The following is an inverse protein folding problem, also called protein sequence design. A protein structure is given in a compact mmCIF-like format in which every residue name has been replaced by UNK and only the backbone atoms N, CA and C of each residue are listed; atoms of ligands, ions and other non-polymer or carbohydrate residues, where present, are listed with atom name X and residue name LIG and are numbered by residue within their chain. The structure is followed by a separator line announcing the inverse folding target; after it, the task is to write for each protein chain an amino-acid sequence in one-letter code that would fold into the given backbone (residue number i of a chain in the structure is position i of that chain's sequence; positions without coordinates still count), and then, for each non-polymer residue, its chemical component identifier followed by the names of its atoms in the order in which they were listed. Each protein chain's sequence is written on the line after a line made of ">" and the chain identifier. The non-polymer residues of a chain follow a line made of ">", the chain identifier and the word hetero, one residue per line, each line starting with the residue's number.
data_IF_940923510480
#
_entry.id   IF_940923510480
#
_cell.length_a   1.000
_cell.length_b   1.000
_cell.length_c   1.000
_cell.angle_alpha   90.00
_cell.angle_beta   90.00
_cell.angle_gamma   90.00
#
_symmetry.space_group_name_H-M   'P 1'
#
loop_
_entity.id
_entity.type
_entity.pdbx_description
1 polymer ?
#
# COMPACT_ATOMS: atom_id res chain seq x y z
N UNK A 1 4.18 -9.92 27.05
CA UNK A 1 5.68 -9.23 26.68
C UNK A 1 6.01 -9.73 24.47
N UNK A 2 6.03 -9.16 24.17
CA UNK A 2 6.12 -9.34 22.62
C UNK A 2 7.76 -9.58 22.54
N UNK A 3 7.96 -10.05 21.82
CA UNK A 3 9.55 -10.32 21.19
C UNK A 3 9.47 -10.33 19.44
N UNK A 4 10.11 -9.14 18.88
CA UNK A 4 10.43 -9.47 17.36
C UNK A 4 12.11 -9.50 17.21
N UNK A 5 12.24 -10.61 16.67
CA UNK A 5 13.58 -11.49 16.21
C UNK A 5 14.01 -10.83 14.80
N UNK A 6 14.87 -9.67 14.32
CA UNK A 6 14.96 -9.77 12.97
C UNK A 6 16.25 -9.70 13.15
N UNK A 7 16.52 -10.74 11.78
CA UNK A 7 18.16 -11.26 11.68
C UNK A 7 18.83 -10.13 10.95
N UNK A 8 20.28 -10.16 12.17
CA UNK A 8 21.00 -9.39 12.32
C UNK A 8 22.15 -9.19 11.09
N UNK A 9 21.81 -8.71 9.59
CA UNK A 9 22.29 -8.46 8.35
C UNK A 9 23.20 -7.83 8.72
N UNK A 10 23.18 -6.59 9.47
CA UNK A 10 24.06 -5.58 9.88
C UNK A 10 25.67 -6.56 10.23
N UNK A 11 25.49 -7.25 10.74
CA UNK A 11 26.55 -8.45 11.12
C UNK A 11 27.52 -8.58 10.17
N UNK A 12 26.53 -9.48 9.17
CA UNK A 12 27.25 -10.01 8.08
C UNK A 12 27.25 -8.69 6.97
N UNK A 13 27.00 -7.91 6.78
CA UNK A 13 26.97 -6.91 5.76
C UNK A 13 27.72 -5.51 6.39
N UNK A 14 28.99 -5.62 6.18
CA UNK A 14 29.72 -4.21 6.95
C UNK A 14 29.42 -2.85 5.93
N UNK A 15 29.48 -1.88 6.44
CA UNK A 15 29.72 -0.24 5.14
C UNK A 15 31.30 -0.89 5.17
N UNK A 16 31.16 -0.14 3.32
CA UNK A 16 31.99 -0.17 2.57
C UNK A 16 32.19 -1.16 2.33
N UNK A 17 31.60 -2.56 2.31
CA UNK A 17 32.27 -3.92 1.66
C UNK A 17 31.31 -3.82 0.08
N UNK A 18 31.92 -4.64 -0.84
CA UNK A 18 31.63 -4.84 -1.82
C UNK A 18 29.76 -5.45 -1.91
N UNK A 19 29.81 -5.96 -1.13
CA UNK A 19 28.05 -6.51 -0.38
C UNK A 19 27.34 -5.18 -0.14
N UNK A 20 27.94 -4.61 0.93
CA UNK A 20 27.21 -2.96 1.01
C UNK A 20 27.39 -2.11 -0.40
N UNK A 21 27.88 -2.14 -1.02
CA UNK A 21 28.06 -0.80 -1.96
C UNK A 21 26.90 -1.44 -3.16
N UNK A 22 26.91 -2.93 -3.04
CA UNK A 22 25.82 -3.33 -4.26
C UNK A 22 24.49 -3.62 -3.44
N UNK A 23 24.13 -3.65 -2.22
CA UNK A 23 23.23 -3.45 -1.62
C UNK A 23 22.48 -2.43 -1.71
N UNK A 24 23.45 -0.92 -1.60
CA UNK A 24 22.92 0.23 -1.65
C UNK A 24 22.76 1.21 -2.89
N UNK A 25 23.57 0.02 -4.49
CA UNK A 25 22.65 0.18 -5.35
C UNK A 25 21.20 -0.19 -5.78
N UNK A 26 21.31 -1.59 -5.70
CA UNK A 26 19.87 -2.48 -5.41
C UNK A 26 19.17 -1.29 -4.69
N UNK A 27 19.08 -0.91 -3.20
CA UNK A 27 18.62 -0.04 -2.37
C UNK A 27 17.07 -0.83 -2.04
N UNK A 28 16.85 -1.79 -2.65
CA UNK A 28 15.71 -3.75 -2.46
C UNK A 28 15.40 -4.23 -2.82
N UNK A 29 15.01 -5.24 -2.57
CA UNK A 29 14.69 -6.38 -3.72
C UNK A 29 13.46 -6.24 -4.60
N UNK A 30 13.37 -6.89 -6.18
CA UNK A 30 12.23 -6.69 -6.79
C UNK A 30 11.81 -8.18 -6.75
N UNK A 31 10.36 -8.17 -6.96
CA UNK A 31 9.20 -9.21 -6.91
C UNK A 31 8.88 -9.01 -8.28
N UNK A 32 9.52 -9.66 -9.10
CA UNK A 32 8.49 -10.06 -10.58
C UNK A 32 7.37 -11.32 -9.88
N UNK A 33 6.37 -11.16 -11.05
CA UNK A 33 5.52 -12.20 -10.38
C UNK A 33 6.48 -13.89 -10.79
N UNK A 34 7.29 -14.11 -11.38
CA UNK A 34 8.20 -15.34 -12.16
C UNK A 34 9.23 -15.27 -11.24
N UNK A 35 10.26 -14.05 -10.71
CA UNK A 35 11.36 -14.48 -10.16
C UNK A 35 11.20 -13.02 -9.00
N UNK A 36 12.30 -13.77 -7.82
CA UNK A 36 12.70 -12.37 -7.31
C UNK A 36 14.34 -11.96 -7.92
N UNK A 37 14.37 -10.91 -7.70
CA UNK A 37 15.56 -9.98 -7.99
C UNK A 37 16.06 -9.86 -6.38
N UNK A 38 16.87 -10.39 -5.46
CA UNK A 38 16.95 -10.08 -4.02
C UNK A 38 18.05 -9.07 -4.18
N UNK A 39 17.90 -8.01 -3.22
CA UNK A 39 18.94 -7.18 -2.79
C UNK A 39 20.46 -7.58 -2.20
N UNK A 40 20.28 -9.09 -1.25
CA UNK A 40 21.58 -9.40 -1.23
C UNK A 40 21.84 -10.40 -1.77
N UNK A 41 23.06 -11.45 -1.93
CA UNK A 41 23.06 -13.02 -2.72
C UNK A 41 22.24 -13.71 -2.19
N UNK A 42 21.88 -15.18 -2.79
CA UNK A 42 20.99 -15.70 -1.81
C UNK A 42 21.60 -16.49 -0.83
N UNK A 43 23.43 -16.72 -0.28
CA UNK A 43 23.57 -17.77 0.07
C UNK A 43 23.32 -16.51 1.87
N UNK A 44 23.77 -15.28 1.32
CA UNK A 44 22.82 -14.56 2.79
C UNK A 44 21.62 -14.79 3.20
N UNK A 45 20.69 -14.17 2.06
CA UNK A 45 19.62 -13.54 1.73
C UNK A 45 18.03 -14.75 2.40
N UNK A 46 18.73 -16.21 2.00
CA UNK A 46 18.51 -17.75 2.31
C UNK A 46 19.01 -18.49 3.10
N UNK A 47 20.38 -18.05 3.34
CA UNK A 47 21.06 -18.76 4.56
C UNK A 47 20.76 -18.07 5.50
N UNK A 48 22.24 -17.79 5.66
CA UNK A 48 22.82 -16.74 7.19
C UNK A 48 21.98 -16.11 7.67
N UNK A 49 21.47 -15.34 7.19
CA UNK A 49 20.50 -14.02 7.70
C UNK A 49 18.97 -14.53 7.53
N UNK A 50 18.71 -15.68 6.87
CA UNK A 50 17.51 -16.02 7.16
C UNK A 50 17.31 -16.84 8.45
N UNK A 51 16.09 -16.66 9.13
CA UNK A 51 15.69 -17.31 9.91
C UNK A 51 15.05 -18.72 10.13
N UNK A 52 16.14 -19.39 10.20
CA UNK A 52 15.61 -21.50 9.44
C UNK A 52 14.79 -21.79 11.04
N UNK A 53 13.87 -23.25 10.61
CA UNK A 53 14.37 -23.77 12.02
C UNK A 53 15.48 -24.69 12.46
N UNK A 54 15.91 -24.87 13.84
CA UNK A 54 16.46 -25.94 14.36
C UNK A 54 17.65 -25.30 14.03
N UNK A 55 17.86 -24.32 13.80
CA UNK A 55 19.62 -23.46 13.62
C UNK A 55 19.64 -22.40 14.64
N UNK A 56 20.87 -22.12 15.21
CA UNK A 56 21.35 -20.80 16.07
C UNK A 56 21.09 -19.56 14.71
N UNK A 57 20.94 -18.42 14.93
CA UNK A 57 20.83 -17.24 14.09
C UNK A 57 20.89 -16.16 14.70
N UNK A 58 22.00 -15.22 14.27
CA UNK A 58 21.90 -14.09 15.00
C UNK A 58 20.66 -13.06 14.82
N UNK A 59 20.36 -12.31 15.77
CA UNK A 59 19.70 -11.41 15.44
C UNK A 59 19.25 -9.96 16.55
N UNK A 60 18.72 -9.07 15.90
CA UNK A 60 18.67 -7.40 16.43
C UNK A 60 17.35 -7.68 16.96
N UNK A 61 16.49 -7.60 18.39
CA UNK A 61 15.46 -8.03 18.72
C UNK A 61 14.90 -6.99 19.55
N UNK A 62 13.30 -6.49 19.44
CA UNK A 62 12.90 -5.63 20.21
C UNK A 62 11.95 -6.07 21.19
N UNK A 63 12.15 -6.35 22.36
CA UNK A 63 11.05 -6.77 23.32
C UNK A 63 10.27 -5.33 24.02
N UNK A 64 8.70 -5.74 23.91
CA UNK A 64 8.04 -4.86 24.23
C UNK A 64 6.93 -5.17 25.55
N UNK A 65 6.84 -5.10 26.73
CA UNK A 65 5.92 -5.02 27.45
C UNK A 65 5.33 -4.07 27.17
N UNK A 66 3.84 -4.67 26.48
CA UNK A 66 2.28 -4.19 26.01
C UNK A 66 1.33 -4.17 27.28
N UNK A 67 0.61 -3.22 27.83
CA UNK A 67 -0.65 -3.46 28.37
C UNK A 67 -1.81 -3.43 28.09
N UNK A 68 -3.19 -3.51 28.63
CA UNK A 68 -4.10 -4.07 28.28
C UNK A 68 -5.27 -3.10 27.03
N UNK A 69 -4.39 -1.59 27.07
CA UNK A 69 -4.98 -0.75 26.15
C UNK A 69 -3.95 -0.62 25.00
N UNK A 70 -3.09 -1.24 24.59
CA UNK A 70 -1.97 -1.55 23.89
C UNK A 70 -0.95 -0.50 23.68
N UNK A 71 -0.76 0.08 24.77
CA UNK A 71 0.84 1.26 25.21
C UNK A 71 1.64 0.55 25.53
N UNK A 72 2.98 0.58 24.66
CA UNK A 72 4.61 0.24 25.37
C UNK A 72 4.74 0.82 27.02
N UNK A 73 4.88 -0.18 27.85
CA UNK A 73 4.98 0.34 29.04
C UNK A 73 6.44 0.27 29.52
N UNK A 74 7.51 -1.12 28.82
CA UNK A 74 8.61 -1.24 28.85
C UNK A 74 9.38 -1.53 27.32
N UNK A 75 10.38 -1.26 27.41
CA UNK A 75 11.05 -1.52 25.74
C UNK A 75 12.44 -1.76 25.96
N UNK A 76 12.67 -3.15 25.52
CA UNK A 76 14.58 -3.67 25.61
C UNK A 76 14.85 -3.43 23.89
N UNK A 77 16.23 -3.58 23.64
CA UNK A 77 16.67 -3.19 22.30
C UNK A 77 17.71 -4.19 22.81
N UNK A 78 18.13 -5.28 21.95
CA UNK A 78 19.43 -6.43 22.24
C UNK A 78 20.03 -7.26 21.13
N UNK A 79 20.93 -7.38 21.01
CA UNK A 79 21.54 -8.43 19.87
C UNK A 79 21.52 -9.74 20.65
N UNK A 80 21.22 -10.59 20.36
CA UNK A 80 21.05 -12.34 20.57
C UNK A 80 21.29 -13.22 19.42
N UNK A 81 20.90 -14.55 19.78
CA UNK A 81 21.13 -15.47 19.49
C UNK A 81 19.77 -16.49 19.59
N UNK A 82 19.20 -16.84 18.47
CA UNK A 82 17.87 -17.41 18.78
C UNK A 82 18.02 -18.66 17.66
N UNK A 83 17.04 -19.61 18.34
CA UNK A 83 16.76 -21.06 17.20
C UNK A 83 15.46 -21.09 16.85
N UNK A 84 14.74 -20.45 15.99
CA UNK A 84 13.61 -20.86 15.55
C UNK A 84 13.18 -22.32 15.96
N UNK A 85 11.80 -22.06 16.31
CA UNK A 85 11.48 -23.63 16.74
C UNK A 85 10.68 -24.66 15.73
N UNK A 86 10.09 -23.65 14.41
CA UNK A 86 9.18 -24.44 13.53
C UNK A 86 8.89 -23.03 12.41
N UNK A 87 9.11 -23.63 11.33
CA UNK A 87 8.77 -22.49 10.23
C UNK A 87 7.36 -22.58 10.05
N UNK A 88 6.38 -21.73 10.23
CA UNK A 88 4.85 -21.67 9.91
C UNK A 88 4.66 -20.94 8.83
N UNK A 89 3.39 -21.27 8.11
CA UNK A 89 3.00 -20.78 6.99
C UNK A 89 1.66 -19.56 7.89
N UNK A 90 1.07 -18.55 7.00
CA UNK A 90 -0.15 -17.81 7.24
C UNK A 90 -1.10 -18.83 7.43
N UNK A 91 -1.19 -19.53 6.62
CA UNK A 91 -2.38 -20.07 5.95
C UNK A 91 -2.59 -21.75 7.12
N UNK A 92 -1.73 -21.84 7.63
CA UNK A 92 -1.41 -23.21 9.15
C UNK A 92 -1.91 -22.27 9.98
N UNK A 93 -1.13 -21.56 10.31
CA UNK A 93 -1.37 -20.08 11.81
C UNK A 93 -3.37 -20.06 11.76
N UNK A 94 -3.01 -19.10 10.29
CA UNK A 94 -4.90 -19.31 10.57
C UNK A 94 -6.05 -20.39 11.02
N UNK A 95 -5.46 -21.70 9.99
CA UNK A 95 -6.20 -23.07 10.25
C UNK A 95 -6.20 -23.35 11.92
N UNK A 96 -5.12 -22.80 12.75
CA UNK A 96 -4.46 -23.02 13.81
C UNK A 96 -5.88 -22.86 14.97
N UNK A 97 -5.67 -21.04 14.78
CA UNK A 97 -6.61 -20.23 15.21
C UNK A 97 -8.05 -20.09 14.96
N UNK A 98 -8.36 -21.00 13.70
CA UNK A 98 -10.09 -21.46 12.79
C UNK A 98 -10.43 -22.64 13.92
N UNK A 99 -9.54 -23.75 14.53
CA UNK A 99 -10.11 -24.75 16.05
C UNK A 99 -9.62 -26.20 14.43
N UNK A 100 -8.97 -25.88 13.43
CA UNK A 100 -8.44 -27.40 12.45
C UNK A 100 -7.72 -28.59 14.10
N UNK A 101 -8.43 -29.16 14.18
CA UNK A 101 -7.97 -30.51 14.86
C UNK A 101 -7.10 -30.98 14.62
N UNK A 102 -6.50 -31.18 13.23
CA UNK A 102 -5.08 -32.04 12.82
C UNK A 102 -4.00 -31.05 12.96
N UNK A 103 -3.75 -29.82 12.49
CA UNK A 103 -3.15 -28.59 13.10
C UNK A 103 -3.10 -28.43 14.66
N UNK A 104 -4.04 -27.93 15.25
CA UNK A 104 -3.61 -28.18 16.53
C UNK A 104 -2.92 -29.51 17.03
N UNK A 105 -3.73 -30.48 17.21
CA UNK A 105 -2.92 -31.64 17.41
C UNK A 105 -1.20 -31.54 17.14
N UNK A 106 -1.07 -31.39 15.72
CA UNK A 106 0.42 -31.46 15.05
C UNK A 106 1.10 -30.55 16.24
N UNK A 107 1.13 -29.36 15.91
CA UNK A 107 1.30 -28.01 16.75
C UNK A 107 0.87 -27.80 17.74
N UNK A 108 0.35 -28.87 18.53
CA UNK A 108 -0.02 -28.63 20.59
C UNK A 108 0.75 -27.78 21.32
N UNK A 109 1.92 -27.83 21.30
CA UNK A 109 2.66 -26.61 21.96
C UNK A 109 3.06 -25.36 21.74
N UNK A 110 2.70 -25.41 20.29
CA UNK A 110 2.22 -23.91 19.52
C UNK A 110 1.25 -23.24 19.78
N UNK A 111 -0.09 -23.76 20.01
CA UNK A 111 -1.62 -22.90 19.99
C UNK A 111 -2.03 -22.62 21.14
N UNK A 112 -1.21 -22.22 22.12
CA UNK A 112 -1.46 -21.06 23.16
C UNK A 112 -0.64 -19.79 22.78
N UNK A 113 0.57 -19.99 22.18
CA UNK A 113 1.38 -18.90 21.70
C UNK A 113 0.24 -18.01 20.60
N UNK A 114 0.10 -19.19 20.29
CA UNK A 114 -1.11 -18.19 18.66
C UNK A 114 -1.94 -17.87 19.25
N UNK A 115 -2.65 -18.17 20.16
CA UNK A 115 -4.26 -17.84 20.85
C UNK A 115 -3.42 -16.74 21.35
N UNK A 116 -2.42 -16.24 22.19
CA UNK A 116 -1.90 -15.10 22.44
C UNK A 116 -1.74 -14.11 22.08
N UNK A 117 -0.88 -14.40 20.63
CA UNK A 117 -0.31 -13.65 19.52
C UNK A 117 -2.05 -12.95 18.62
N UNK A 118 -2.99 -13.39 18.79
CA UNK A 118 -3.79 -13.39 18.08
C UNK A 118 -4.33 -11.81 18.91
N UNK A 119 -4.81 -12.35 20.19
CA UNK A 119 -5.24 -11.35 21.36
C UNK A 119 -4.56 -10.28 21.34
N UNK A 120 -3.36 -10.21 21.50
CA UNK A 120 -2.27 -9.16 21.76
C UNK A 120 -2.13 -8.67 19.93
N UNK A 121 -2.46 -8.87 19.19
CA UNK A 121 -3.00 -8.44 17.80
C UNK A 121 -3.93 -7.51 17.87
N UNK A 122 -5.13 -8.32 18.11
CA UNK A 122 -6.39 -7.27 18.47
C UNK A 122 -6.21 -6.46 19.28
N UNK A 123 -5.63 -5.83 20.46
CA UNK A 123 -5.03 -5.08 21.20
C UNK A 123 -4.84 -3.82 20.30
N UNK A 124 -3.47 -3.85 19.40
CA UNK A 124 -2.49 -3.31 19.12
C UNK A 124 -3.26 -3.07 18.14
N UNK A 125 -4.29 -3.31 17.07
CA UNK A 125 -5.38 -3.05 15.86
C UNK A 125 -6.04 -1.92 16.59
N UNK A 126 -6.94 -2.23 17.68
CA UNK A 126 -7.68 -1.40 18.52
C UNK A 126 -7.63 -0.37 18.83
N UNK A 127 -5.23 -0.30 19.45
CA UNK A 127 -5.13 0.98 19.28
C UNK A 127 -4.90 2.08 18.30
N UNK A 128 -4.27 1.21 17.15
CA UNK A 128 -4.14 2.17 16.06
C UNK A 128 -5.39 2.46 15.36
N UNK A 129 -6.39 1.53 15.64
CA UNK A 129 -7.77 2.00 15.09
C UNK A 129 -8.31 3.18 15.88
N UNK A 130 -7.91 3.66 17.17
CA UNK A 130 -8.38 4.44 18.12
C UNK A 130 -7.29 5.79 17.31
N UNK A 131 -6.73 5.53 17.39
CA UNK A 131 -5.61 6.68 16.73
C UNK A 131 -6.00 7.40 15.44
N UNK A 132 -6.53 6.36 14.34
CA UNK A 132 -7.18 7.16 13.47
C UNK A 132 -6.68 6.87 12.31
N UNK A 133 -5.81 5.30 12.27
CA UNK A 133 -5.11 4.96 11.07
C UNK A 133 -5.95 4.00 10.25
N UNK A 134 -5.61 4.54 8.68
CA UNK A 134 -6.38 3.88 7.96
C UNK A 134 -6.30 2.62 7.71
N UNK A 135 -7.34 2.02 7.49
CA UNK A 135 -6.59 0.15 7.16
C UNK A 135 -7.75 -0.13 5.74
N UNK A 136 -6.99 0.47 4.62
CA UNK A 136 -8.08 0.13 3.57
C UNK A 136 -7.78 -1.75 3.33
N UNK A 137 -8.67 -2.91 3.24
CA UNK A 137 -9.38 -3.92 3.16
C UNK A 137 -9.49 -4.19 2.13
N UNK A 138 -8.71 -3.91 0.92
CA UNK A 138 -8.78 -3.98 -0.59
C UNK A 138 -8.42 -5.20 -0.81
N UNK A 139 -8.84 -6.12 -1.38
CA UNK A 139 -8.58 -7.47 -2.04
C UNK A 139 -7.54 -7.55 -3.53
N UNK A 140 -5.67 -7.95 -2.95
CA UNK A 140 -5.19 -7.36 -4.15
C UNK A 140 -5.02 -9.09 -5.03
N UNK A 141 -5.21 -8.64 -6.11
CA UNK A 141 -4.78 -9.89 -6.85
C UNK A 141 -3.63 -10.51 -6.80
N UNK A 142 -3.41 -11.99 -6.57
CA UNK A 142 -2.73 -13.00 -6.37
C UNK A 142 -2.63 -13.34 -8.11
N UNK A 143 -1.79 -13.25 -8.65
CA UNK A 143 -1.37 -13.51 -9.70
C UNK A 143 -0.65 -15.32 -9.90
N UNK A 144 -1.61 -16.83 -10.57
CA UNK A 144 -1.26 -18.07 -10.34
C UNK A 144 -0.54 -17.98 -11.74
N UNK A 145 0.76 -19.00 -12.32
CA UNK A 145 1.81 -19.31 -13.02
C UNK A 145 1.79 -20.74 -13.17
N UNK A 146 1.79 -20.73 -14.76
CA UNK A 146 2.23 -22.22 -14.59
C UNK A 146 3.69 -22.68 -14.51
N UNK A 147 4.37 -23.92 -14.82
CA UNK A 147 5.70 -24.04 -14.59
C UNK A 147 6.51 -23.40 -16.28
N UNK A 148 6.00 -22.90 -16.62
CA UNK A 148 6.29 -22.09 -18.11
C UNK A 148 6.58 -20.57 -17.61
N UNK A 149 6.05 -20.16 -16.54
CA UNK A 149 5.32 -18.67 -16.74
C UNK A 149 4.55 -17.83 -17.29
N UNK A 150 3.69 -18.98 -17.23
CA UNK A 150 2.31 -18.32 -18.60
C UNK A 150 1.51 -18.33 -17.18
N UNK A 151 0.56 -16.69 -17.35
CA UNK A 151 -0.73 -16.52 -16.50
C UNK A 151 -1.52 -17.51 -16.29
N UNK A 152 -1.92 -18.27 -15.46
CA UNK A 152 -3.08 -19.39 -15.62
C UNK A 152 -4.76 -18.90 -14.77
N UNK A 153 -4.29 -18.27 -14.16
CA UNK A 153 -5.54 -17.24 -13.11
C UNK A 153 -5.09 -15.88 -12.07
N UNK A 154 -6.01 -15.39 -12.02
CA UNK A 154 -5.68 -14.20 -10.89
C UNK A 154 -6.91 -14.56 -9.78
N UNK A 155 -6.23 -14.46 -8.67
CA UNK A 155 -7.18 -14.78 -7.31
C UNK A 155 -7.24 -13.61 -6.53
N UNK A 156 -8.08 -13.57 -5.56
CA UNK A 156 -8.12 -12.78 -4.46
C UNK A 156 -7.08 -13.04 -3.52
N UNK A 157 -6.27 -12.13 -3.30
CA UNK A 157 -5.00 -12.31 -1.97
C UNK A 157 -5.86 -12.53 -0.74
N UNK A 158 -5.85 -13.53 0.23
CA UNK A 158 -6.45 -13.86 1.35
C UNK A 158 -6.13 -13.03 2.48
N UNK A 159 -6.43 -11.73 2.88
CA UNK A 159 -5.81 -11.08 4.18
C UNK A 159 -6.78 -11.61 5.77
N UNK A 160 -6.06 -12.60 5.82
CA UNK A 160 -6.55 -13.42 7.06
C UNK A 160 -5.92 -12.93 8.28
N UNK A 161 -6.39 -13.36 9.59
CA UNK A 161 -6.00 -13.20 11.05
C UNK A 161 -3.96 -13.43 11.20
N UNK A 162 -3.30 -14.38 10.32
CA UNK A 162 -1.94 -14.75 10.57
C UNK A 162 -1.40 -13.57 9.57
N UNK A 163 -1.81 -12.72 8.54
CA UNK A 163 -1.68 -11.76 8.34
C UNK A 163 -1.14 -10.63 9.00
N UNK A 164 -2.54 -10.27 9.42
CA UNK A 164 -2.73 -9.18 10.67
C UNK A 164 -1.96 -8.94 11.94
N UNK A 165 -1.83 -10.55 12.90
CA UNK A 165 -0.89 -11.01 13.68
C UNK A 165 0.60 -10.34 13.73
N UNK A 166 1.20 -10.68 12.00
CA UNK A 166 2.50 -10.52 11.92
C UNK A 166 2.57 -8.84 11.45
N UNK A 167 1.94 -8.03 10.48
CA UNK A 167 1.87 -6.79 10.93
C UNK A 167 1.32 -6.08 12.08
N UNK A 168 0.55 -6.56 12.76
CA UNK A 168 0.69 -5.10 13.95
C UNK A 168 2.19 -5.57 14.86
N UNK A 169 2.43 -6.33 14.49
CA UNK A 169 3.49 -6.55 15.25
C UNK A 169 4.73 -6.01 14.86
N UNK A 170 5.25 -6.35 13.55
CA UNK A 170 6.28 -5.45 12.58
C UNK A 170 5.72 -3.80 13.04
N UNK A 171 4.83 -3.56 12.94
CA UNK A 171 4.44 -2.32 13.03
C UNK A 171 4.77 -1.34 14.64
N UNK A 172 4.44 -2.48 15.76
CA UNK A 172 5.09 -1.77 17.17
C UNK A 172 6.29 -2.18 17.60
N UNK A 173 7.06 -2.99 16.45
CA UNK A 173 8.70 -2.89 16.52
C UNK A 173 9.11 -1.68 15.46
N UNK A 174 8.74 -1.33 14.30
CA UNK A 174 8.83 -0.18 13.78
C UNK A 174 9.00 0.93 14.42
N UNK A 175 7.56 1.68 15.09
CA UNK A 175 7.21 2.52 16.12
C UNK A 175 8.28 2.59 17.75
N UNK A 176 8.60 1.39 17.54
CA UNK A 176 9.28 1.57 19.02
C UNK A 176 10.59 1.82 18.75
N UNK A 177 11.41 1.25 17.68
CA UNK A 177 12.65 1.48 16.92
C UNK A 177 12.84 3.26 16.68
N UNK A 178 11.63 3.40 16.37
CA UNK A 178 11.65 5.07 15.76
C UNK A 178 12.16 5.84 17.17
N UNK A 179 11.12 5.36 17.87
CA UNK A 179 10.69 6.62 19.01
C UNK A 179 12.19 6.29 19.97
N UNK A 180 12.60 5.61 20.38
CA UNK A 180 13.82 5.21 21.16
C UNK A 180 14.98 5.51 20.63
N UNK A 181 15.34 5.57 19.24
CA UNK A 181 16.52 6.57 18.10
C UNK A 181 15.93 8.14 18.46
N UNK A 182 14.93 8.75 17.86
CA UNK A 182 14.47 9.56 18.23
C UNK A 182 14.81 10.59 19.50
N UNK A 183 14.18 10.07 20.48
CA UNK A 183 14.83 10.34 21.69
C UNK A 183 15.77 10.57 22.48
N UNK A 184 16.88 9.31 21.98
CA UNK A 184 18.28 9.75 22.07
C UNK A 184 19.12 10.60 21.07
N UNK A 185 18.67 10.95 20.32
CA UNK A 185 18.94 12.32 19.11
C UNK A 185 19.86 12.04 18.13
N UNK A 186 19.81 10.19 17.54
CA UNK A 186 20.43 9.60 16.66
C UNK A 186 19.61 9.96 15.20
N UNK A 187 20.47 10.36 14.52
CA UNK A 187 20.06 10.39 13.40
C UNK A 187 19.51 9.17 12.37
N UNK A 188 18.49 9.27 11.87
CA UNK A 188 18.06 7.65 11.13
C UNK A 188 17.30 7.97 9.76
N UNK A 189 16.79 7.43 8.89
CA UNK A 189 16.03 7.37 8.23
C UNK A 189 14.53 6.96 8.94
N UNK A 190 13.65 7.89 8.00
CA UNK A 190 12.18 7.53 8.52
C UNK A 190 11.52 7.23 7.68
N UNK A 191 10.52 6.35 7.21
CA UNK A 191 9.54 6.14 6.79
C UNK A 191 8.28 7.07 6.83
N UNK A 192 8.41 8.32 5.71
CA UNK A 192 7.50 8.95 6.08
C UNK A 192 6.10 8.85 4.97
N UNK A 193 4.96 9.20 5.61
CA UNK A 193 4.22 9.60 4.59
C UNK A 193 3.08 10.86 4.63
N UNK A 194 3.22 12.22 4.25
CA UNK A 194 2.95 13.16 4.30
C UNK A 194 1.23 13.10 3.75
N UNK A 195 0.29 14.10 5.07
CA UNK A 195 -0.84 14.58 4.32
C UNK A 195 -1.43 14.33 2.69
N UNK A 196 -2.51 14.22 2.11
CA UNK A 196 -3.03 14.47 0.89
C UNK A 196 -2.54 15.94 0.66
N UNK A 197 -2.54 15.92 -0.73
CA UNK A 197 -2.60 17.36 -1.63
C UNK A 197 -4.24 18.23 -1.64
N UNK A 198 -4.33 19.11 -1.33
CA UNK A 198 -5.71 19.89 -1.14
C UNK A 198 -6.44 19.37 -2.59
N UNK A 199 -5.70 19.91 -3.78
CA UNK A 199 -6.22 20.01 -5.02
C UNK A 199 -6.47 17.98 -5.30
N UNK A 200 -5.95 17.20 -4.65
CA UNK A 200 -6.01 15.78 -4.38
C UNK A 200 -7.60 15.17 -3.65
N UNK A 201 -7.38 16.38 -2.41
CA UNK A 201 -9.04 15.36 -1.91
C UNK A 201 -10.37 16.34 -2.17
N UNK A 202 -10.09 17.83 -2.59
CA UNK A 202 -11.03 18.35 -3.76
C UNK A 202 -11.39 17.72 -4.68
N UNK A 203 -11.04 17.18 -5.61
CA UNK A 203 -10.94 15.98 -6.76
C UNK A 203 -11.72 15.04 -6.15
N UNK A 204 -11.14 14.15 -4.69
CA UNK A 204 -11.98 12.90 -4.12
C UNK A 204 -13.43 13.21 -3.25
N UNK A 205 -13.66 14.47 -3.13
CA UNK A 205 -14.98 14.91 -2.53
C UNK A 205 -15.77 15.09 -3.28
N UNK A 206 -15.30 16.00 -4.65
CA UNK A 206 -16.12 15.94 -5.72
C UNK A 206 -16.75 14.86 -6.47
N UNK A 207 -15.74 13.81 -6.26
CA UNK A 207 -16.74 12.84 -6.94
C UNK A 207 -17.32 11.69 -5.87
N UNK A 208 -17.21 11.84 -4.52
CA UNK A 208 -17.70 10.77 -3.63
C UNK A 208 -19.07 11.62 -3.16
N UNK A 209 -19.07 12.89 -3.24
CA UNK A 209 -20.50 13.76 -3.59
C UNK A 209 -21.33 13.14 -4.38
N UNK A 210 -21.31 12.63 -5.49
CA UNK A 210 -22.40 11.88 -6.35
C UNK A 210 -22.71 10.59 -6.12
N UNK A 211 -22.12 9.90 -4.82
CA UNK A 211 -22.49 8.84 -3.70
C UNK A 211 -23.13 9.34 -2.44
N UNK A 212 -23.51 10.17 -2.72
CA UNK A 212 -23.98 11.16 -1.22
C UNK A 212 -22.82 11.02 -0.20
N UNK A 213 -21.39 11.02 -0.27
CA UNK A 213 -20.75 10.29 0.55
C UNK A 213 -19.51 11.88 0.10
N UNK A 214 -18.87 12.07 1.60
CA UNK A 214 -17.96 13.09 2.02
C UNK A 214 -17.09 12.46 3.48
N UNK A 215 -15.88 13.15 3.22
CA UNK A 215 -14.75 13.08 4.31
C UNK A 215 -14.87 13.69 5.58
N UNK A 216 -16.16 14.64 5.06
CA UNK A 216 -17.03 15.57 6.84
C UNK A 216 -15.73 16.62 7.07
N UNK A 217 -15.29 17.67 6.16
CA UNK A 217 -13.86 18.17 6.28
C UNK A 217 -14.54 19.61 6.93
N UNK A 218 -14.14 19.80 8.11
CA UNK A 218 -14.75 21.25 8.63
C UNK A 218 -14.12 22.28 7.42
N UNK A 219 -14.47 23.10 7.52
CA UNK A 219 -13.97 24.54 6.77
C UNK A 219 -13.81 24.18 5.57
N UNK A 220 -14.07 23.17 5.08
CA UNK A 220 -14.40 23.49 3.20
C UNK A 220 -15.36 24.30 2.57
N UNK A 221 -15.01 25.49 3.51
CA UNK A 221 -16.21 26.37 2.62
C UNK A 221 -15.10 26.78 1.52
N UNK A 222 -15.81 26.57 0.25
CA UNK A 222 -15.20 26.69 -1.16
C UNK A 222 -14.83 28.75 -1.01
N UNK A 223 -14.28 29.33 -0.54
CA UNK A 223 -13.42 30.30 -1.09
C UNK A 223 -14.16 30.84 -2.68
N UNK A 224 -15.05 30.95 -3.12
CA UNK A 224 -15.37 31.70 -4.25
C UNK A 224 -14.91 32.99 -4.52
N UNK A 225 -13.44 33.35 -5.05
CA UNK A 225 -13.44 34.31 -5.71
C UNK A 225 -13.31 34.93 -7.43
N UNK A 226 -14.72 35.50 -7.42
CA UNK A 226 -15.10 36.42 -8.56
C UNK A 226 -13.74 37.33 -9.13
N UNK A 227 -12.62 37.16 -9.62
CA UNK A 227 -11.85 37.68 -10.47
C UNK A 227 -12.98 38.39 -11.98
N UNK A 228 -12.76 39.83 -11.86
CA UNK A 228 -13.37 39.99 -12.82
C UNK A 228 -12.01 41.20 -13.75
N UNK A 229 -11.77 40.24 -14.95
CA UNK A 229 -11.25 41.69 -15.85
C UNK A 229 -11.57 41.96 -16.82
N UNK A 230 -11.11 43.30 -16.99
CA UNK A 230 -11.74 43.56 -17.97
C UNK A 230 -11.16 43.49 -19.00
N UNK A 231 -11.64 42.89 -19.96
CA UNK A 231 -11.04 42.65 -21.76
C UNK A 231 -11.48 44.45 -22.41
N UNK A 232 -10.50 44.76 -23.19
CA UNK A 232 -10.39 45.77 -23.90
C UNK A 232 -11.77 45.38 -25.17
N UNK A 233 -13.10 46.58 -25.35
CA UNK A 233 -14.11 46.81 -25.68
C UNK A 233 -15.36 46.52 -24.43
N UNK A 234 -14.65 46.54 -23.15
CA UNK A 234 -16.09 46.71 -22.46
C UNK A 234 -16.76 45.40 -22.24
N UNK A 235 -15.98 44.07 -22.71
CA UNK A 235 -16.75 43.12 -22.57
C UNK A 235 -16.15 42.72 -20.88
N UNK A 236 -16.75 42.18 -19.86
CA UNK A 236 -15.93 41.86 -19.00
C UNK A 236 -15.99 40.23 -18.80
N UNK A 237 -14.97 39.51 -18.29
CA UNK A 237 -14.82 38.05 -18.28
C UNK A 237 -14.66 38.26 -16.87
N UNK A 238 -15.66 37.08 -16.05
CA UNK A 238 -15.76 36.87 -14.48
C UNK A 238 -14.76 35.54 -14.44
N UNK A 239 -13.90 35.14 -14.00
CA UNK A 239 -13.46 34.04 -13.65
C UNK A 239 -13.47 33.26 -12.41
N UNK A 240 -14.30 32.63 -11.97
CA UNK A 240 -14.16 32.16 -10.62
C UNK A 240 -13.20 31.07 -10.30
N UNK A 241 -12.34 31.70 -9.16
CA UNK A 241 -10.98 30.88 -8.43
C UNK A 241 -11.20 30.56 -7.01
N UNK A 242 -11.53 29.17 -7.48
CA UNK A 242 -11.58 28.50 -6.10
C UNK A 242 -9.52 28.23 -5.46
N UNK A 243 -9.65 29.01 -4.62
CA UNK A 243 -8.89 29.10 -3.57
C UNK A 243 -9.15 28.06 -2.22
N UNK A 244 -8.48 27.25 -2.17
CA UNK A 244 -8.41 26.22 -0.94
C UNK A 244 -8.07 26.96 0.18
N UNK A 245 -9.06 27.18 1.27
CA UNK A 245 -8.58 27.69 2.58
C UNK A 245 -7.94 26.32 3.54
N UNK A 246 -7.18 26.78 4.23
CA UNK A 246 -6.24 25.70 4.41
C UNK A 246 -7.04 24.30 5.48
N UNK A 247 -7.23 23.21 4.51
CA UNK A 247 -8.06 21.87 4.84
C UNK A 247 -7.03 21.31 5.39
N UNK A 248 -7.46 21.28 6.92
CA UNK A 248 -6.56 20.64 7.85
C UNK A 248 -7.37 19.13 8.22
N UNK A 249 -6.81 18.48 6.71
CA UNK A 249 -7.11 17.09 6.64
C UNK A 249 -6.31 16.14 7.45
N UNK A 250 -7.25 15.06 8.22
CA UNK A 250 -7.00 14.44 9.27
C UNK A 250 -7.02 12.89 9.00
N UNK A 251 -6.30 11.86 9.16
CA UNK A 251 -6.25 10.54 8.65
C UNK A 251 -7.82 9.77 9.62
N UNK A 252 -8.78 10.43 10.76
CA UNK A 252 -9.61 10.55 11.12
C UNK A 252 -10.56 10.82 10.08
N UNK A 253 -10.63 11.48 9.37
CA UNK A 253 -11.70 11.78 8.16
C UNK A 253 -11.90 10.68 7.05
N UNK A 254 -10.70 10.05 6.68
CA UNK A 254 -10.90 9.12 5.90
C UNK A 254 -11.34 7.51 6.69
N UNK A 255 -11.11 7.61 7.73
CA UNK A 255 -11.23 6.20 8.56
C UNK A 255 -12.38 6.51 8.67
N UNK A 256 -13.42 7.38 9.20
CA UNK A 256 -14.57 7.51 9.62
C UNK A 256 -15.38 6.95 7.91
N UNK A 257 -15.23 7.80 7.05
CA UNK A 257 -15.96 7.26 5.95
C UNK A 257 -15.63 5.73 5.08
N UNK A 258 -14.43 5.00 5.31
CA UNK A 258 -14.08 3.49 5.08
C UNK A 258 -15.53 3.29 6.26
N UNK A 259 -15.60 3.51 7.57
CA UNK A 259 -16.35 2.80 8.03
C UNK A 259 -17.93 2.58 7.85
N UNK A 260 -18.26 4.08 7.16
CA UNK A 260 -19.45 4.42 6.72
C UNK A 260 -19.84 3.64 5.19
N UNK A 261 -18.46 2.98 4.18
CA UNK A 261 -18.59 2.65 3.11
C UNK A 261 -18.54 0.91 3.09
N UNK A 262 -18.54 0.70 4.37
CA UNK A 262 -18.04 -0.76 4.59
C UNK A 262 -19.05 -1.85 3.98
N UNK A 263 -19.04 -2.60 3.49
CA UNK A 263 -20.13 -3.50 2.77
C UNK A 263 -20.89 -3.09 2.06
N UNK A 264 -20.62 -2.14 1.34
CA UNK A 264 -21.92 -1.12 0.52
C UNK A 264 -21.50 -1.06 -0.95
N UNK A 265 -22.35 -1.27 -1.77
CA UNK A 265 -22.40 -1.11 -3.56
C UNK A 265 -20.57 -0.45 -3.81
N UNK A 266 -20.80 0.75 -3.10
CA UNK A 266 -19.74 1.67 -3.42
C UNK A 266 -18.20 1.26 -2.69
N UNK A 267 -17.91 0.49 -2.10
CA UNK A 267 -16.98 0.44 -1.15
C UNK A 267 -15.94 0.38 -2.26
N UNK A 268 -15.71 -0.47 -3.08
CA UNK A 268 -14.58 -0.99 -3.87
C UNK A 268 -14.47 0.47 -4.43
N UNK A 269 -15.09 1.30 -5.37
CA UNK A 269 -14.75 2.48 -6.21
C UNK A 269 -14.17 3.68 -5.18
N UNK A 270 -14.86 3.78 -3.88
CA UNK A 270 -14.97 5.16 -3.00
C UNK A 270 -13.02 4.54 -2.18
N UNK A 271 -12.97 3.40 -2.11
CA UNK A 271 -11.81 3.03 -1.56
C UNK A 271 -10.80 3.17 -2.33
N UNK A 272 -10.75 3.22 -3.81
CA UNK A 272 -10.13 2.92 -4.74
C UNK A 272 -9.78 4.95 -4.77
N UNK A 273 -10.81 5.91 -5.29
CA UNK A 273 -10.30 7.06 -4.94
C UNK A 273 -10.14 7.46 -3.78
N UNK A 274 -10.09 7.32 -2.42
CA UNK A 274 -9.48 7.56 -1.81
C UNK A 274 -8.18 7.67 -1.52
N UNK A 275 -7.70 6.06 -1.89
CA UNK A 275 -6.13 5.80 -2.20
C UNK A 275 -5.21 7.01 -3.14
N UNK A 276 -6.58 7.21 -4.31
CA UNK A 276 -5.69 7.85 -5.22
C UNK A 276 -5.53 9.38 -4.70
N UNK A 277 -6.04 10.25 -3.57
CA UNK A 277 -6.11 11.23 -2.96
C UNK A 277 -4.82 10.75 -2.51
N UNK A 278 -4.45 9.91 -1.66
CA UNK A 278 -3.09 9.88 -0.73
C UNK A 278 -1.78 10.35 -1.75
N UNK A 279 -0.71 10.56 -0.73
CA UNK A 279 -0.03 10.49 -1.47
C UNK A 279 0.96 9.33 -1.07
N UNK A 280 2.51 8.94 -1.76
CA UNK A 280 3.07 7.72 -1.58
C UNK A 280 3.96 8.19 -0.88
N UNK A 281 4.26 7.14 0.22
CA UNK A 281 5.01 7.20 1.10
C UNK A 281 6.79 7.34 0.78
N UNK A 282 7.45 7.79 1.28
CA UNK A 282 9.00 7.52 1.31
C UNK A 282 9.80 7.83 2.36
N UNK A 283 11.08 7.69 2.37
CA UNK A 283 12.00 7.62 2.85
C UNK A 283 12.46 8.99 3.25
N UNK A 284 12.49 9.62 4.32
CA UNK A 284 13.37 10.53 4.58
C UNK A 284 14.00 10.74 5.83
N UNK A 285 15.49 11.73 6.33
CA UNK A 285 16.19 12.22 7.13
C UNK A 285 15.30 12.50 8.38
N UNK A 286 14.31 13.41 7.82
CA UNK A 286 13.26 14.00 8.79
C UNK A 286 12.53 13.26 9.37
N UNK A 287 11.76 13.00 10.85
CA UNK A 287 10.18 12.92 11.10
C UNK A 287 9.65 13.88 10.17
N UNK A 288 8.53 13.61 9.39
CA UNK A 288 7.30 14.48 9.02
C UNK A 288 5.95 13.36 9.28
N UNK A 289 6.13 12.45 10.17
CA UNK A 289 4.83 11.70 10.44
C UNK A 289 4.66 10.87 8.99
N UNK A 290 3.89 9.58 9.58
CA UNK A 290 3.21 8.65 8.51
C UNK A 290 1.44 8.85 8.37
N UNK A 291 0.87 9.98 7.80
CA UNK A 291 -0.66 10.58 8.00
C UNK A 291 -1.35 8.94 7.99
N UNK A 292 -0.77 8.11 6.88
CA UNK A 292 -1.80 6.35 6.73
C UNK A 292 -2.05 5.87 8.46
N UNK A 293 -0.52 5.75 8.69
CA UNK A 293 -0.25 5.11 10.30
C UNK A 293 -0.86 5.96 11.30
N UNK A 294 -1.51 7.50 11.30
CA UNK A 294 -1.46 8.20 12.37
C UNK A 294 -0.17 7.83 13.62
N UNK A 295 0.62 8.23 13.23
CA UNK A 295 1.52 8.50 14.24
C UNK A 295 2.94 9.39 13.38
N UNK A 296 3.47 9.81 14.47
CA UNK A 296 4.73 11.08 14.33
C UNK A 296 5.86 10.51 14.02
N UNK A 297 6.30 9.37 14.24
CA UNK A 297 7.59 9.00 14.38
C UNK A 297 7.05 7.26 13.89
N UNK A 298 8.22 6.74 12.83
CA UNK A 298 7.81 5.50 12.07
C UNK A 298 9.35 5.56 11.33
N UNK A 299 9.49 4.15 11.48
CA UNK A 299 10.67 3.51 10.59
C UNK A 299 10.50 2.44 10.02
N UNK A 300 11.33 1.85 9.02
CA UNK A 300 11.68 0.63 8.63
C UNK A 300 12.90 -0.36 9.63
N UNK A 301 12.68 -1.06 9.94
CA UNK A 301 13.45 -2.15 10.89
C UNK A 301 13.58 -3.50 10.51
N UNK A 302 11.96 -3.94 10.63
CA UNK A 302 11.99 -5.49 9.92
C UNK A 302 12.01 -6.00 9.05
N UNK A 303 13.17 -5.35 8.54
CA UNK A 303 13.19 -6.33 7.07
C UNK A 303 15.01 -6.23 6.35
N UNK A 304 15.86 -6.22 7.09
CA UNK A 304 17.04 -5.80 6.50
C UNK A 304 17.40 -6.55 5.47
N UNK A 305 17.12 -7.72 5.05
CA UNK A 305 17.28 -8.40 4.29
C UNK A 305 17.07 -8.19 2.61
N UNK A 306 15.97 -7.70 2.74
CA UNK A 306 15.28 -6.79 1.35
C UNK A 306 15.04 -5.70 0.87
N UNK A 307 15.69 -4.40 1.98
CA UNK A 307 15.29 -2.81 2.17
C UNK A 307 17.20 -2.58 3.21
N UNK A 308 17.49 -1.58 2.19
CA UNK A 308 18.60 -1.18 2.24
C UNK A 308 18.22 -0.18 3.89
N UNK A 309 17.41 0.89 3.96
CA UNK A 309 16.96 1.70 5.06
C UNK A 309 16.84 0.64 5.98
N UNK A 310 16.27 -0.60 6.22
CA UNK A 310 15.87 -0.99 6.87
C UNK A 310 17.30 -1.51 8.05
N UNK A 311 18.61 -1.70 7.20
CA UNK A 311 19.68 -2.08 7.23
C UNK A 311 20.67 -1.03 7.76
N UNK A 312 20.35 0.03 7.44
CA UNK A 312 21.02 1.48 7.99
C UNK A 312 20.74 1.55 9.09
N UNK A 313 19.17 1.50 9.27
CA UNK A 313 18.41 1.44 10.68
C UNK A 313 19.34 0.65 11.94
N UNK A 314 19.01 -0.73 11.29
CA UNK A 314 19.91 -1.83 12.23
C UNK A 314 21.34 -1.04 12.95
N UNK A 315 22.38 -0.86 11.87
CA UNK A 315 24.02 -0.03 12.21
C UNK A 315 23.50 1.09 13.06
N UNK A 316 22.05 1.83 13.13
CA UNK A 316 22.10 3.05 13.77
C UNK A 316 21.60 2.39 14.83
N UNK A 317 20.92 1.09 15.43
CA UNK A 317 20.33 1.14 16.42
C UNK A 317 21.35 0.24 17.27
N UNK A 318 22.44 -0.27 16.57
CA UNK A 318 23.18 -1.19 16.93
C UNK A 318 24.72 -0.13 18.12
N UNK A 319 24.70 0.78 17.09
CA UNK A 319 26.03 2.09 17.36
C UNK A 319 25.18 2.56 18.79
N UNK A 320 24.28 3.06 18.70
CA UNK A 320 23.38 3.15 19.66
C UNK A 320 23.31 2.77 21.33
N UNK A 321 23.26 1.53 20.71
CA UNK A 321 23.21 0.21 21.86
C UNK A 321 24.70 -0.01 22.78
N UNK A 322 25.62 0.44 21.91
CA UNK A 322 27.57 0.30 21.92
C UNK A 322 27.45 2.04 22.48
N UNK A 323 26.65 2.66 22.47
CA UNK A 323 27.08 3.37 23.18
C UNK A 323 28.21 4.67 22.47
N UNK A 324 28.16 4.49 20.86
CA UNK A 324 28.88 4.81 19.70
C UNK A 324 28.46 6.03 19.15
N UNK A 325 28.81 6.66 18.43
CA UNK A 325 28.55 8.05 17.26
C UNK A 325 28.00 7.80 16.34
N UNK A 326 26.95 8.20 15.89
CA UNK A 326 26.10 8.16 14.79
C UNK A 326 26.90 7.37 13.53
N UNK A 327 26.77 6.49 13.09
CA UNK A 327 27.68 5.74 12.02
C UNK A 327 27.80 7.52 10.32
N UNK A 328 26.26 7.34 10.63
CA UNK A 328 26.17 8.20 9.56
C UNK A 328 26.12 9.97 9.95
N UNK A 329 26.29 10.89 9.11
CA UNK A 329 26.15 12.03 8.96
C UNK A 329 24.22 12.41 8.12
N UNK A 330 23.84 13.26 8.73
CA UNK A 330 22.29 13.47 8.11
C UNK A 330 22.59 14.03 6.42
N UNK A 331 23.59 14.73 6.16
CA UNK A 331 23.79 15.02 4.92
C UNK A 331 23.85 13.17 4.26
N UNK A 332 24.28 12.55 4.96
CA UNK A 332 24.50 11.08 4.47
C UNK A 332 23.21 10.34 4.20
N UNK A 333 22.71 10.13 5.28
CA UNK A 333 21.32 10.15 5.34
C UNK A 333 19.96 10.41 4.41
N UNK A 334 20.11 11.85 4.05
CA UNK A 334 19.35 12.57 3.31
C UNK A 334 19.54 11.77 1.88
N UNK A 335 21.01 11.55 1.26
CA UNK A 335 21.40 11.52 0.26
C UNK A 335 21.16 9.28 0.07
N UNK A 336 20.73 8.47 0.77
CA UNK A 336 20.38 7.33 1.24
C UNK A 336 18.76 7.25 0.88
N UNK A 337 18.37 8.60 1.76
CA UNK A 337 16.66 8.27 1.77
C UNK A 337 16.28 8.57 0.05
N UNK A 338 16.71 9.21 -0.38
CA UNK A 338 16.36 9.89 -1.64
C UNK A 338 16.44 9.09 -2.66
N UNK A 339 17.97 7.82 -2.63
CA UNK A 339 18.12 6.95 -3.38
C UNK A 339 17.60 6.01 -3.12
N UNK A 340 16.72 5.68 -1.73
CA UNK A 340 16.15 4.14 -1.63
C UNK A 340 14.75 4.76 -1.49
N UNK A 341 14.21 5.46 -2.01
CA UNK A 341 12.75 5.97 -1.98
C UNK A 341 12.82 5.92 -4.01
N UNK A 342 13.79 6.55 -4.35
CA UNK A 342 13.74 6.04 -6.47
C UNK A 342 13.57 5.08 -6.36
N UNK A 343 14.63 4.17 -5.82
CA UNK A 343 14.92 2.49 -5.89
C UNK A 343 13.92 1.88 -5.51
N UNK A 344 12.88 2.35 -4.52
CA UNK A 344 11.32 1.99 -4.53
C UNK A 344 10.45 1.67 -5.20
N UNK A 345 10.65 3.03 -5.78
CA UNK A 345 9.45 3.66 -7.03
C UNK A 345 10.11 2.63 -8.36
N UNK A 346 11.09 2.68 -8.58
CA UNK A 346 11.81 2.15 -10.10
C UNK A 346 11.34 0.34 -9.89
N UNK A 347 11.47 0.06 -8.55
CA UNK A 347 11.09 -1.64 -8.94
C UNK A 347 9.60 -1.72 -8.53
N UNK A 348 8.66 -0.58 -7.47
CA UNK A 348 7.07 -0.77 -8.19
C UNK A 348 6.81 -1.14 -9.58
N UNK A 349 7.58 0.63 -9.99
CA UNK A 349 6.88 0.46 -12.00
C UNK A 349 7.17 -0.74 -12.18
N UNK A 350 8.78 -1.53 -12.69
CA UNK A 350 8.62 -2.77 -13.12
C UNK A 350 8.12 -3.58 -12.72
N UNK A 351 7.81 -4.12 -11.50
CA UNK A 351 7.07 -4.93 -11.02
C UNK A 351 5.19 -5.10 -11.63
N UNK A 352 4.95 -3.80 -11.68
CA UNK A 352 3.56 -3.24 -12.17
C UNK A 352 3.58 -3.69 -13.85
N UNK A 353 4.48 -2.87 -14.82
CA UNK A 353 4.72 -3.24 -15.72
C UNK A 353 4.83 -3.94 -16.28
N UNK A 354 5.35 -5.28 -15.56
CA UNK A 354 5.29 -6.87 -16.02
C UNK A 354 3.53 -7.42 -16.02
N UNK A 355 3.66 -7.33 -14.51
CA UNK A 355 2.08 -7.45 -13.87
C UNK A 355 0.90 -6.84 -15.34
N UNK A 356 0.94 -5.97 -15.69
CA UNK A 356 0.09 -5.28 -16.89
C UNK A 356 0.32 -6.12 -18.22
N UNK A 357 1.79 -6.18 -18.69
CA UNK A 357 2.22 -7.15 -19.73
C UNK A 357 1.93 -8.58 -19.34
N UNK A 358 1.51 -9.32 -18.67
CA UNK A 358 1.07 -10.76 -18.28
C UNK A 358 -0.12 -10.94 -18.12
N UNK A 359 -1.15 -9.73 -17.67
CA UNK A 359 -2.37 -9.46 -17.66
C UNK A 359 -2.80 -9.17 -19.67
N UNK A 360 -2.05 -8.68 -20.25
CA UNK A 360 -2.32 -8.25 -21.75
C UNK A 360 -2.26 -9.86 -22.38
N UNK A 361 -1.09 -10.29 -22.14
CA UNK A 361 -1.20 -12.00 -22.58
C UNK A 361 -2.34 -12.47 -22.07
N UNK A 362 -2.44 -12.89 -20.92
CA UNK A 362 -3.73 -13.58 -20.67
C UNK A 362 -5.12 -13.23 -21.05
N UNK A 363 -5.61 -11.87 -21.01
CA UNK A 363 -6.55 -11.62 -21.89
C UNK A 363 -6.79 -11.94 -23.35
N UNK A 364 -5.56 -12.02 -24.43
CA UNK A 364 -5.28 -11.95 -25.54
C UNK A 364 -5.69 -13.38 -26.14
N UNK A 365 -5.81 -14.13 -25.46
CA UNK A 365 -6.95 -15.50 -25.67
C UNK A 365 -8.17 -15.51 -25.10
N UNK A 366 -8.99 -14.19 -24.69
CA UNK A 366 -9.98 -13.82 -24.64
C UNK A 366 -10.73 -12.76 -25.10
N UNK A 367 -10.22 -12.61 -26.38
CA UNK A 367 -11.24 -11.76 -27.44
C UNK A 367 -12.28 -12.22 -27.45
N UNK A 368 -13.44 -11.11 -27.60
CA UNK A 368 -14.66 -11.79 -27.88
C UNK A 368 -15.78 -12.21 -26.42
N UNK A 369 -14.57 -12.81 -25.55
CA UNK A 369 -15.41 -12.85 -24.40
C UNK A 369 -16.24 -11.55 -23.42
N UNK A 370 -16.73 -12.20 -22.89
CA UNK A 370 -18.03 -10.82 -22.43
C UNK A 370 -17.80 -11.16 -20.04
N UNK A 371 -17.28 -9.53 -19.97
CA UNK A 371 -16.87 -9.36 -18.04
C UNK A 371 -18.29 -8.62 -17.76
N UNK A 372 -18.35 -8.85 -16.46
CA UNK A 372 -18.95 -8.12 -15.93
C UNK A 372 -17.75 -7.07 -15.15
N UNK A 373 -17.96 -5.75 -15.30
CA UNK A 373 -17.29 -4.67 -15.21
C UNK A 373 -17.78 -3.38 -14.14
N UNK A 374 -16.69 -3.02 -13.34
CA UNK A 374 -16.79 -2.03 -13.14
C UNK A 374 -16.23 -0.25 -13.49
N UNK A 375 -17.16 0.62 -13.85
CA UNK A 375 -16.59 1.69 -14.30
C UNK A 375 -15.70 2.96 -13.36
N UNK A 376 -14.43 2.59 -13.28
CA UNK A 376 -12.97 2.98 -12.32
C UNK A 376 -13.06 4.86 -12.78
N UNK A 377 -13.13 5.34 -14.22
CA UNK A 377 -12.79 6.69 -14.40
C UNK A 377 -13.62 7.06 -15.89
N UNK A 378 -14.26 7.97 -15.79
CA UNK A 378 -14.71 8.76 -17.10
C UNK A 378 -13.49 10.03 -17.54
N UNK A 379 -13.46 9.66 -18.62
CA UNK A 379 -13.36 11.03 -19.79
C UNK A 379 -14.17 10.87 -21.03
N UNK A 380 -13.63 12.20 -21.49
CA UNK A 380 -14.07 12.98 -23.11
C UNK A 380 -13.81 11.76 -24.02
N UNK A 381 -13.00 11.09 -23.65
CA UNK A 381 -13.12 9.68 -25.21
C UNK A 381 -13.85 8.73 -24.53
N UNK A 382 -13.79 8.08 -23.42
CA UNK A 382 -14.57 7.08 -23.36
C UNK A 382 -14.59 6.99 -21.07
N UNK A 383 -14.40 5.56 -21.42
CA UNK A 383 -14.13 5.17 -19.84
C UNK A 383 -13.46 3.98 -19.86
N UNK A 384 -12.79 4.08 -18.58
CA UNK A 384 -11.98 2.70 -18.18
C UNK A 384 -12.84 1.91 -16.86
N UNK A 385 -12.81 0.74 -16.60
CA UNK A 385 -13.39 -0.43 -16.44
C UNK A 385 -12.18 -1.18 -15.69
N UNK A 386 -12.70 -1.76 -14.51
CA UNK A 386 -12.80 -2.80 -14.05
C UNK A 386 -13.29 -4.33 -14.34
N UNK A 387 -12.42 -4.99 -14.39
CA UNK A 387 -13.20 -6.59 -14.29
C UNK A 387 -13.19 -6.90 -13.10
N UNK A 388 -14.48 -7.22 -12.69
CA UNK A 388 -14.82 -7.40 -11.51
C UNK A 388 -13.73 -8.69 -10.77
N UNK A 389 -13.83 -9.67 -11.67
CA UNK A 389 -13.18 -11.13 -11.23
C UNK A 389 -11.57 -11.06 -11.67
N UNK A 390 -11.38 -10.60 -12.49
CA UNK A 390 -10.20 -10.16 -13.01
C UNK A 390 -9.19 -9.19 -12.61
N UNK A 391 -9.97 -8.40 -11.90
CA UNK A 391 -8.83 -7.18 -11.80
C UNK A 391 -7.73 -6.63 -12.78
N UNK A 392 -8.26 -6.65 -13.97
CA UNK A 392 -8.18 -6.23 -15.41
C UNK A 392 -8.49 -5.46 -15.36
N UNK A 393 -7.88 -3.89 -15.75
CA UNK A 393 -8.31 -2.69 -16.41
C UNK A 393 -8.37 -2.88 -17.76
N UNK A 394 -9.18 -1.99 -18.53
CA UNK A 394 -9.17 -1.85 -19.90
C UNK A 394 -10.05 -0.04 -20.43
N UNK A 395 -10.05 -0.12 -21.62
CA UNK A 395 -10.73 1.12 -21.56
C UNK A 395 -12.34 0.84 -23.11
N UNK A 396 -13.47 1.60 -22.80
CA UNK A 396 -13.93 1.71 -23.58
C UNK A 396 -14.41 2.80 -24.20
N UNK A 397 -14.14 3.41 -25.47
CA UNK A 397 -13.95 4.17 -26.23
C UNK A 397 -15.67 4.62 -26.70
N UNK A 398 -16.06 5.89 -26.30
CA UNK A 398 -17.04 6.53 -26.64
C UNK A 398 -17.85 6.59 -27.69
N UNK A 399 -17.03 6.51 -28.91
CA UNK A 399 -17.87 6.32 -30.43
C UNK A 399 -17.89 4.86 -30.02
N UNK A 400 -17.56 3.35 -29.54
CA UNK A 400 -17.98 2.62 -29.17
C UNK A 400 -19.67 1.93 -28.52
N UNK A 401 -20.03 3.04 -28.01
CA UNK A 401 -21.43 2.89 -27.18
C UNK A 401 -22.47 2.75 -28.05
N UNK A 402 -23.15 1.46 -27.15
CA UNK A 402 -24.65 1.58 -28.62
C UNK A 402 -25.98 2.74 -28.39
N UNK A 403 -26.42 2.99 -29.66
CA UNK A 403 -27.77 3.62 -29.83
C UNK A 403 -27.70 4.90 -29.99
N UNK A 404 -26.81 5.68 -29.63
CA UNK A 404 -26.82 7.18 -29.87
C UNK A 404 -25.27 8.07 -29.94
N UNK A 405 -25.50 8.91 -29.85
CA UNK A 405 -24.21 10.22 -29.81
C UNK A 405 -23.99 10.57 -27.94
N UNK A 406 -22.84 9.99 -27.73
CA UNK A 406 -23.03 10.33 -26.54
C UNK A 406 -21.58 11.48 -26.12
N UNK A 407 -21.54 12.13 -25.40
CA UNK A 407 -20.80 13.20 -25.17
C UNK A 407 -20.41 13.40 -23.85
N UNK A 408 -18.90 13.91 -23.18
CA UNK A 408 -18.99 14.24 -21.56
C UNK A 408 -19.02 15.24 -21.19
N UNK A 409 -19.77 15.63 -20.07
CA UNK A 409 -20.60 16.22 -19.42
C UNK A 409 -19.47 16.42 -18.38
N UNK A 410 -18.63 17.64 -18.36
CA UNK A 410 -17.30 18.24 -17.00
C UNK A 410 -17.99 18.40 -16.13
N UNK A 411 -19.01 18.96 -15.98
CA UNK A 411 -19.93 19.45 -14.60
C UNK A 411 -20.00 18.01 -13.70
N UNK A 412 -20.68 17.56 -14.17
CA UNK A 412 -21.11 16.41 -13.74
C UNK A 412 -20.08 15.23 -13.60
N UNK A 413 -19.13 15.05 -14.76
CA UNK A 413 -18.12 13.94 -14.81
C UNK A 413 -18.63 12.99 -15.39
N UNK A 414 -19.63 12.78 -16.41
CA UNK A 414 -20.69 11.42 -16.81
C UNK A 414 -20.39 11.63 -18.12
N UNK A 415 -20.71 10.83 -18.95
CA UNK A 415 -21.41 10.54 -20.29
C UNK A 415 -22.55 9.73 -20.64
N UNK A 416 -22.96 10.88 -21.23
CA UNK A 416 -24.73 11.26 -21.39
C UNK A 416 -24.73 11.11 -22.78
N UNK A 417 -26.09 10.11 -23.11
CA UNK A 417 -26.77 10.67 -24.57
C UNK A 417 -27.54 11.33 -25.12
N UNK A 418 -27.40 12.44 -26.15
CA UNK A 418 -28.15 13.23 -25.96
C UNK A 418 -29.47 13.22 -26.62
N UNK A 419 -30.37 12.25 -27.03
CA UNK A 419 -31.52 11.55 -27.34
C UNK A 419 -31.66 10.41 -26.42
N UNK A 420 -31.30 10.09 -25.48
CA UNK A 420 -31.72 8.40 -24.65
C UNK A 420 -31.35 9.57 -23.37
N UNK A 421 -31.81 8.88 -22.17
CA UNK A 421 -32.09 9.33 -20.75
C UNK A 421 -30.46 8.32 -20.42
N UNK A 422 -29.64 7.25 -21.15
CA UNK A 422 -28.85 6.23 -20.71
C UNK A 422 -27.77 7.29 -20.38
N UNK A 423 -27.18 6.84 -19.29
CA UNK A 423 -25.58 7.05 -18.93
C UNK A 423 -24.76 6.73 -18.05
N UNK A 424 -23.58 6.76 -18.26
CA UNK A 424 -22.60 6.25 -17.65
C UNK A 424 -21.31 6.88 -16.95
N UNK A 425 -21.34 6.38 -15.54
CA UNK A 425 -20.70 7.21 -14.71
C UNK A 425 -19.62 6.19 -13.30
N UNK A 426 -19.02 6.67 -13.07
CA UNK A 426 -18.01 6.30 -12.02
C UNK A 426 -19.00 5.22 -10.78
N UNK A 427 -18.46 3.96 -10.77
CA UNK A 427 -19.01 3.38 -10.14
C UNK A 427 -20.35 2.01 -10.62
N UNK A 428 -21.11 2.81 -11.67
CA UNK A 428 -21.75 1.64 -12.37
C UNK A 428 -21.15 0.41 -12.71
N UNK A 429 -21.65 -0.76 -12.56
CA UNK A 429 -21.64 -1.82 -12.94
C UNK A 429 -22.19 -2.12 -14.89
N UNK A 430 -21.36 -2.47 -15.48
CA UNK A 430 -21.79 -2.34 -17.35
C UNK A 430 -21.07 -4.09 -17.45
N UNK A 431 -21.53 -4.65 -18.57
CA UNK A 431 -21.59 -5.78 -19.08
C UNK A 431 -20.52 -5.36 -20.32
N UNK A 432 -19.29 -5.73 -20.36
CA UNK A 432 -18.26 -5.35 -21.56
C UNK A 432 -17.40 -6.97 -22.73
N UNK A 433 -17.20 -6.50 -23.49
CA UNK A 433 -16.80 -7.06 -24.71
C UNK A 433 -15.76 -6.45 -24.84
N UNK A 434 -14.59 -7.98 -24.90
CA UNK A 434 -13.45 -7.23 -25.12
C UNK A 434 -13.25 -7.55 -26.49
N UNK A 435 -12.74 -6.12 -27.05
CA UNK A 435 -12.84 -6.30 -29.06
C UNK A 435 -11.45 -6.89 -29.19
N UNK A 436 -10.46 -6.36 -29.01
CA UNK A 436 -9.37 -6.60 -28.83
C UNK A 436 -8.09 -6.05 -28.35
N UNK A 437 -6.66 -6.71 -28.18
CA UNK A 437 -5.68 -6.33 -27.29
C UNK A 437 -4.62 -5.27 -27.86
N UNK A 438 -4.52 -3.91 -27.76
CA UNK A 438 -3.75 -2.92 -28.16
C UNK A 438 -2.46 -3.29 -27.47
N UNK A 439 -1.24 -3.97 -28.72
CA UNK A 439 -0.05 -4.82 -27.67
C UNK A 439 0.70 -3.27 -27.93
N UNK A 440 0.69 -2.29 -28.42
CA UNK A 440 1.51 -0.71 -29.02
C UNK A 440 0.92 -0.18 -27.88
N UNK A 441 -0.34 0.43 -27.70
CA UNK A 441 -0.78 1.20 -26.51
C UNK A 441 -0.65 0.63 -25.46
N UNK A 442 -0.35 -0.91 -24.94
CA UNK A 442 -0.57 -1.70 -23.68
C UNK A 442 -2.10 -1.89 -23.19
N UNK A 443 -3.11 -1.62 -24.06
CA UNK A 443 -4.42 -1.34 -23.46
C UNK A 443 -5.14 -2.82 -23.82
N UNK A 444 -6.44 -2.73 -22.98
CA UNK A 444 -7.18 -3.40 -23.61
C UNK A 444 -8.46 -2.97 -23.95
N UNK A 445 -9.10 -3.37 -25.21
CA UNK A 445 -10.64 -2.47 -25.92
C UNK A 445 -11.90 -3.26 -25.93
N UNK A 446 -12.86 -2.28 -24.78
CA UNK A 446 -14.13 -3.15 -24.56
C UNK A 446 -14.85 -2.18 -25.06
N UNK A 447 -16.25 -2.71 -26.06
CA UNK A 447 -17.31 -2.36 -25.79
C UNK A 447 -18.51 -2.76 -25.27
N UNK A 448 -19.19 -2.09 -24.85
CA UNK A 448 -20.44 -2.47 -23.81
C UNK A 448 -21.30 -3.33 -24.69
N UNK A 449 -22.07 -4.14 -23.97
CA UNK A 449 -22.83 -5.77 -24.03
C UNK A 449 -24.16 -4.70 -24.25
N UNK A 450 -24.88 -4.56 -25.15
CA UNK A 450 -26.36 -3.58 -24.47
C UNK A 450 -27.21 -4.42 -24.15
N UNK A 451 -27.63 -4.61 -23.05
CA UNK A 451 -29.10 -5.03 -22.59
C UNK A 451 -30.15 -5.47 -23.42
N UNK A 452 -30.01 -6.34 -23.98
CA UNK A 452 -31.42 -6.42 -24.99
C UNK A 452 -32.60 -6.14 -24.48
#
# INVERSE_FOLDING_TARGET
>A
LLHVHIADVSHYVKPGTPIDREAAVRGNSVYFPDRAVPMLPLELSTGICSLNPGVDRLVVSVLLEIDRHGETVSEEFTRGVIRSVERMTYTKVHLILEGDRGLRERYRRLVERFEMMRELAMILYRRRQRRGAIDFDLPEPLIEFDEFGQMIGIQRSPRNIAHRIIEEFMLAANEAVARFLTERGYPMIYRVHEPPDPDKVMEFEEIAAQFGLSLEIPGLAVQRFTLTRRMGGGRKASMQILVPAEIEVSPKHYQRLIRKIEGKPEERIVSYLMLRSLKQARYSEKSLGHFALATDCYTHFTSPIRRYPDLIVHRILTACLDRRPAPYSESALRKIAEHCSMTERRADEAERELVELKKLEFMAERVGDEFEALIIHTTKHGFFVELEDLFVEGFVPIDTLPGDRFYYDEGSRRIVSRRTRRQYKVGDRVKVRLDRVDAVGRQLLFSVVGRG
#
